data_IF_079240997270
#
_entry.id   IF_079240997270
#
_cell.length_a   1.000
_cell.length_b   1.000
_cell.length_c   1.000
_cell.angle_alpha   90.00
_cell.angle_beta   90.00
_cell.angle_gamma   90.00
#
_symmetry.space_group_name_H-M   'P 1'
#
loop_
_entity.id
_entity.type
_entity.pdbx_description
1 polymer ?
#
# COMPACT_ATOMS: atom_id res chain seq x y z
N UNK A 1 -47.85 31.22 -43.14
CA UNK A 1 -47.01 30.26 -43.07
C UNK A 1 -45.71 30.15 -41.78
N UNK A 2 -45.75 29.30 -40.68
CA UNK A 2 -44.96 29.49 -39.44
C UNK A 2 -43.62 28.96 -40.46
N UNK A 3 -42.48 29.85 -40.29
CA UNK A 3 -40.85 29.34 -40.44
C UNK A 3 -40.44 29.14 -38.90
N UNK A 4 -39.70 27.68 -38.82
CA UNK A 4 -38.96 27.01 -37.87
C UNK A 4 -37.99 27.62 -37.87
N UNK A 5 -37.57 28.50 -37.18
CA UNK A 5 -36.13 29.01 -36.23
C UNK A 5 -35.23 27.97 -35.37
N UNK A 6 -34.81 27.16 -35.84
CA UNK A 6 -34.32 26.18 -35.40
C UNK A 6 -32.80 26.01 -36.66
N UNK A 7 -32.08 26.76 -36.33
CA UNK A 7 -30.67 26.75 -36.83
C UNK A 7 -30.06 28.32 -36.40
N UNK A 8 -30.07 28.68 -35.05
CA UNK A 8 -29.22 29.49 -34.70
C UNK A 8 -28.52 28.67 -33.06
N UNK A 9 -28.24 28.00 -33.21
CA UNK A 9 -27.49 27.19 -31.86
C UNK A 9 -26.35 26.17 -32.27
N UNK A 10 -26.11 25.88 -33.39
CA UNK A 10 -25.21 24.96 -33.90
C UNK A 10 -23.41 25.85 -34.41
N UNK A 11 -23.18 26.44 -33.30
CA UNK A 11 -22.42 26.96 -33.18
C UNK A 11 -21.06 25.99 -33.03
N UNK A 12 -20.51 25.19 -34.14
CA UNK A 12 -19.76 24.18 -34.06
C UNK A 12 -18.30 24.47 -33.56
N UNK A 13 -17.93 24.54 -32.35
CA UNK A 13 -16.71 25.62 -31.54
C UNK A 13 -15.57 24.38 -32.08
N UNK A 14 -14.91 24.59 -33.07
CA UNK A 14 -13.51 24.22 -33.13
C UNK A 14 -12.20 23.70 -32.04
N UNK A 15 -12.55 22.46 -31.54
CA UNK A 15 -11.90 22.20 -30.47
C UNK A 15 -12.65 21.78 -29.71
N UNK A 16 -14.07 21.83 -29.50
CA UNK A 16 -15.19 20.86 -28.25
C UNK A 16 -15.00 19.08 -28.26
N UNK A 17 -14.50 18.88 -29.21
CA UNK A 17 -14.36 17.42 -29.50
C UNK A 17 -12.53 17.03 -29.04
N UNK A 18 -11.87 17.45 -28.99
CA UNK A 18 -11.09 17.34 -28.81
C UNK A 18 -10.50 17.28 -27.05
N UNK A 19 -10.46 15.58 -27.04
CA UNK A 19 -9.75 15.12 -25.87
C UNK A 19 -8.05 15.25 -25.71
N UNK A 20 -7.98 16.10 -24.51
CA UNK A 20 -6.52 16.14 -23.86
C UNK A 20 -5.69 14.64 -24.07
N UNK A 21 -4.48 14.34 -24.84
CA UNK A 21 -4.06 13.03 -24.77
C UNK A 21 -3.50 12.86 -23.09
N UNK A 22 -4.25 11.91 -22.53
CA UNK A 22 -4.37 11.18 -21.31
C UNK A 22 -3.79 9.84 -21.25
N UNK A 23 -2.61 9.87 -20.04
CA UNK A 23 -1.55 9.15 -20.34
C UNK A 23 -2.81 7.85 -19.96
N UNK A 24 -3.37 6.66 -20.70
CA UNK A 24 -4.44 5.65 -20.18
C UNK A 24 -3.22 4.30 -19.11
N UNK A 25 -3.27 4.50 -18.39
CA UNK A 25 -2.16 3.33 -17.37
C UNK A 25 -3.09 2.09 -16.83
N UNK A 26 -4.31 2.07 -17.53
CA UNK A 26 -5.34 0.80 -17.25
C UNK A 26 -5.12 -0.39 -17.96
N UNK A 27 -5.28 -1.49 -18.47
CA UNK A 27 -5.26 -2.56 -19.13
C UNK A 27 -6.25 -2.48 -20.22
N UNK A 28 -7.34 -2.10 -19.87
CA UNK A 28 -8.30 -1.97 -20.86
C UNK A 28 -7.84 -0.91 -21.81
N UNK A 29 -7.17 0.11 -21.91
CA UNK A 29 -7.14 1.61 -22.37
C UNK A 29 -5.80 1.15 -23.34
N UNK A 30 -4.76 -0.12 -22.65
CA UNK A 30 -3.88 -0.44 -23.27
C UNK A 30 -3.98 -1.69 -24.79
N UNK A 31 -5.11 -2.25 -23.64
CA UNK A 31 -5.93 -3.76 -24.67
C UNK A 31 -6.63 -2.83 -26.10
N UNK A 32 -7.28 -1.58 -25.84
CA UNK A 32 -7.78 -0.49 -27.11
C UNK A 32 -6.81 -0.42 -27.50
N UNK A 33 -5.88 0.32 -27.28
CA UNK A 33 -4.64 0.65 -28.27
C UNK A 33 -3.94 -0.10 -28.87
N UNK A 34 -3.60 -1.17 -28.42
CA UNK A 34 -2.98 -2.58 -29.18
C UNK A 34 -4.22 -3.33 -30.28
N UNK A 35 -5.49 -3.41 -30.33
CA UNK A 35 -6.51 -3.61 -31.31
C UNK A 35 -6.38 -2.65 -31.99
N UNK A 36 -6.80 -1.37 -31.70
CA UNK A 36 -6.94 -0.03 -32.82
C UNK A 36 -5.47 0.25 -33.76
N UNK A 37 -4.29 -1.01 -33.24
CA UNK A 37 -3.13 -0.15 -34.33
C UNK A 37 -2.47 1.28 -33.34
N UNK A 38 -2.91 1.32 -32.26
CA UNK A 38 -2.34 2.94 -31.68
C UNK A 38 -0.56 2.62 -31.11
N UNK A 39 0.17 3.41 -30.76
CA UNK A 39 1.44 3.61 -30.70
C UNK A 39 1.47 3.12 -28.74
N UNK A 40 1.83 2.00 -28.69
CA UNK A 40 2.42 1.41 -27.32
C UNK A 40 3.70 1.26 -26.99
N UNK A 41 3.96 2.09 -25.94
CA UNK A 41 5.34 1.78 -25.29
C UNK A 41 5.52 1.06 -24.66
N UNK A 42 6.37 0.29 -24.68
CA UNK A 42 6.68 -0.50 -23.56
C UNK A 42 7.95 -0.38 -22.85
N UNK A 43 8.59 -0.09 -21.53
CA UNK A 43 9.40 0.14 -21.16
C UNK A 43 10.07 -1.71 -19.97
N UNK A 44 11.31 -1.66 -20.11
CA UNK A 44 11.89 -2.67 -19.23
C UNK A 44 11.98 -2.09 -17.84
N UNK A 45 10.88 -2.48 -16.91
CA UNK A 45 11.54 -1.98 -15.53
C UNK A 45 12.27 -2.77 -14.88
N UNK A 46 13.57 -1.76 -14.52
CA UNK A 46 14.62 -2.24 -13.68
C UNK A 46 14.58 -3.67 -12.78
N UNK A 47 13.29 -3.23 -11.98
CA UNK A 47 12.46 -4.25 -10.84
C UNK A 47 12.49 -5.51 -11.08
N UNK A 48 12.58 -6.13 -12.24
CA UNK A 48 12.45 -7.78 -12.85
C UNK A 48 12.63 -8.64 -11.45
N UNK A 49 11.45 -9.56 -10.87
CA UNK A 49 11.36 -10.85 -10.10
C UNK A 49 12.78 -10.49 -9.28
N UNK A 50 13.02 -9.77 -8.62
CA UNK A 50 14.01 -9.49 -7.55
C UNK A 50 13.47 -10.38 -6.03
N UNK A 51 13.78 -10.44 -5.36
CA UNK A 51 13.17 -11.03 -4.03
C UNK A 51 13.37 -9.81 -2.61
N UNK A 52 14.12 -8.94 -3.79
CA UNK A 52 14.33 -7.90 -2.27
C UNK A 52 14.00 -6.45 -3.19
N UNK A 53 13.39 -5.78 -3.18
CA UNK A 53 13.25 -4.19 -3.78
C UNK A 53 14.32 -3.91 -3.48
N UNK A 54 14.96 -3.39 -4.51
CA UNK A 54 16.66 -2.87 -4.33
C UNK A 54 16.31 -1.01 -3.97
N UNK A 55 17.44 -0.59 -3.42
CA UNK A 55 17.25 0.71 -2.81
C UNK A 55 16.72 1.50 -3.84
N UNK A 56 15.75 2.49 -2.83
CA UNK A 56 14.60 3.44 -3.34
C UNK A 56 15.61 4.65 -4.12
N UNK A 57 15.88 4.61 -5.03
CA UNK A 57 16.99 5.55 -5.80
C UNK A 57 16.53 6.88 -5.61
N UNK A 58 15.34 7.22 -5.77
CA UNK A 58 14.41 8.34 -5.74
C UNK A 58 14.99 9.56 -3.90
N UNK A 59 14.29 8.08 -2.84
CA UNK A 59 15.35 8.67 -1.27
C UNK A 59 16.31 8.59 -1.03
N UNK A 60 16.89 8.28 -2.03
CA UNK A 60 18.77 8.82 -1.62
C UNK A 60 19.10 9.34 -2.19
N UNK A 61 18.86 9.89 -3.23
CA UNK A 61 18.75 11.21 -4.05
C UNK A 61 18.41 12.28 -3.44
N UNK A 62 17.02 12.16 -2.70
CA UNK A 62 16.46 13.15 -1.59
C UNK A 62 17.41 13.46 -0.63
N UNK A 63 17.75 12.45 0.08
CA UNK A 63 18.58 12.69 1.43
C UNK A 63 20.11 13.06 1.03
N UNK A 64 20.53 13.06 -0.59
CA UNK A 64 21.48 13.23 -0.59
C UNK A 64 21.62 14.96 -0.96
N UNK A 65 20.71 15.27 -1.51
CA UNK A 65 20.28 17.10 -1.34
C UNK A 65 19.93 17.62 -0.04
N UNK A 66 19.77 16.79 1.06
CA UNK A 66 19.57 17.64 2.32
C UNK A 66 20.41 17.46 4.08
N UNK A 67 21.06 18.56 3.85
CA UNK A 67 22.13 18.71 4.76
C UNK A 67 21.40 18.38 6.25
N UNK A 68 20.53 18.30 6.49
CA UNK A 68 19.48 18.37 8.04
C UNK A 68 19.00 16.66 7.82
N UNK A 69 19.44 15.81 7.76
CA UNK A 69 19.03 14.15 8.33
C UNK A 69 18.10 14.33 9.60
N UNK A 70 16.61 14.11 9.49
CA UNK A 70 16.17 13.70 10.46
C UNK A 70 15.96 12.36 11.01
N UNK A 71 16.24 12.12 11.99
CA UNK A 71 15.94 10.77 12.23
C UNK A 71 15.44 9.99 11.96
N UNK A 72 15.37 8.29 10.96
CA UNK A 72 14.54 7.76 10.45
C UNK A 72 13.32 7.43 11.44
N UNK A 73 11.80 7.58 10.90
CA UNK A 73 10.86 7.41 11.47
C UNK A 73 10.33 6.39 12.03
N UNK A 74 10.44 6.01 12.99
CA UNK A 74 10.13 4.67 13.68
C UNK A 74 8.68 3.97 14.48
N UNK A 75 8.45 3.08 14.42
CA UNK A 75 7.26 2.73 14.71
C UNK A 75 6.64 3.25 16.63
N UNK A 76 5.12 3.60 16.24
CA UNK A 76 4.74 4.61 17.53
C UNK A 76 4.41 3.43 18.51
N UNK A 77 4.24 3.91 19.77
CA UNK A 77 4.31 3.48 20.92
C UNK A 77 2.81 2.48 20.70
N UNK A 78 1.89 3.20 20.39
CA UNK A 78 0.64 2.43 20.14
C UNK A 78 0.42 1.10 19.42
N UNK A 79 1.37 1.39 18.56
CA UNK A 79 1.54 -0.02 17.55
C UNK A 79 2.44 -0.95 18.03
N UNK A 80 3.52 -0.82 19.25
CA UNK A 80 4.39 -1.83 19.95
C UNK A 80 3.20 -2.11 20.63
N UNK A 81 2.01 -1.08 21.87
CA UNK A 81 1.24 -1.90 22.63
C UNK A 81 0.22 -2.71 22.29
N UNK A 82 -0.10 -2.39 21.13
CA UNK A 82 -1.00 -3.15 20.36
C UNK A 82 -0.25 -4.44 19.95
N UNK A 83 0.54 -4.68 20.00
CA UNK A 83 1.54 -6.18 19.20
C UNK A 83 1.75 -6.84 21.03
N UNK A 84 2.10 -6.15 21.22
CA UNK A 84 2.23 -6.72 23.17
C UNK A 84 0.77 -7.54 23.19
N UNK A 85 -0.18 -6.77 23.27
CA UNK A 85 -1.66 -7.36 23.81
C UNK A 85 -2.02 -8.41 22.84
N UNK A 86 -1.70 -8.12 21.38
CA UNK A 86 -2.39 -8.79 20.60
C UNK A 86 -1.62 -10.67 20.61
N UNK A 87 -0.09 -10.12 21.01
CA UNK A 87 0.38 -11.67 21.29
C UNK A 87 0.17 -12.15 22.55
N UNK A 88 -0.25 -11.67 23.80
CA UNK A 88 -0.88 -12.41 24.63
C UNK A 88 -2.20 -13.25 24.68
N UNK A 89 -3.13 -12.05 23.83
CA UNK A 89 -4.57 -12.35 23.64
C UNK A 89 -4.66 -13.27 22.47
N UNK A 90 -3.53 -14.35 22.11
CA UNK A 90 -3.51 -14.86 20.60
C UNK A 90 -4.69 -16.16 21.17
N UNK A 91 -5.52 -16.27 19.96
CA UNK A 91 -6.33 -17.16 20.26
C UNK A 91 -5.87 -17.73 18.89
N UNK A 92 -5.52 -19.53 19.08
CA UNK A 92 -5.34 -20.59 18.01
C UNK A 92 -6.45 -20.88 16.88
N UNK A 93 -5.98 -21.27 16.04
CA UNK A 93 -7.10 -21.92 15.13
C UNK A 93 -8.33 -22.63 15.72
N UNK A 94 -8.37 -23.28 16.98
CA UNK A 94 -8.78 -24.01 17.69
C UNK A 94 -9.64 -23.36 18.49
N UNK A 95 -9.69 -22.45 18.82
CA UNK A 95 -10.65 -21.18 19.54
C UNK A 95 -9.93 -21.18 21.01
N UNK A 96 -8.47 -21.31 21.24
CA UNK A 96 -8.38 -21.61 22.49
C UNK A 96 -7.27 -20.14 22.80
N UNK A 97 -7.22 -19.94 23.89
CA UNK A 97 -6.16 -18.67 24.48
C UNK A 97 -4.70 -19.50 24.64
N UNK A 98 -3.71 -19.30 23.42
CA UNK A 98 -2.40 -19.55 23.50
C UNK A 98 -1.77 -18.64 23.53
N UNK A 99 -1.10 -18.02 24.53
CA UNK A 99 -0.01 -16.61 24.52
C UNK A 99 1.15 -17.13 23.85
N UNK A 100 1.25 -15.86 22.86
CA UNK A 100 2.41 -16.34 21.66
C UNK A 100 3.86 -15.70 22.51
N UNK A 101 4.67 -16.50 22.41
CA UNK A 101 5.80 -15.72 22.90
C UNK A 101 6.76 -14.88 22.12
N UNK A 102 7.41 -13.91 21.91
CA UNK A 102 8.45 -12.89 20.76
C UNK A 102 9.06 -14.14 19.86
N UNK A 103 9.22 -15.16 20.37
CA UNK A 103 9.92 -16.57 19.43
C UNK A 103 9.02 -17.18 19.08
N UNK A 104 8.21 -17.25 19.34
CA UNK A 104 6.99 -18.09 18.17
C UNK A 104 6.33 -17.50 17.49
N UNK A 105 6.16 -16.10 17.56
CA UNK A 105 5.86 -14.72 16.68
C UNK A 105 6.89 -14.82 15.98
N UNK A 106 7.89 -14.88 15.84
CA UNK A 106 9.26 -14.57 14.85
C UNK A 106 9.34 -15.70 13.96
N UNK A 107 9.08 -16.89 14.83
CA UNK A 107 9.16 -18.38 13.87
C UNK A 107 7.98 -18.81 12.78
N UNK A 108 6.93 -18.44 13.26
CA UNK A 108 5.77 -17.95 12.21
C UNK A 108 5.57 -16.89 11.20
N UNK A 109 6.60 -16.14 11.66
CA UNK A 109 6.97 -14.97 10.29
C UNK A 109 8.16 -15.29 9.87
N UNK A 110 8.87 -15.94 9.99
CA UNK A 110 9.90 -16.35 9.26
C UNK A 110 11.20 -15.66 9.77
N UNK A 111 11.53 -14.28 11.15
CA UNK A 111 12.71 -13.81 11.30
C UNK A 111 13.00 -13.71 12.24
N UNK A 112 13.65 -12.80 12.80
CA UNK A 112 14.91 -13.40 14.35
C UNK A 112 13.19 -12.46 15.05
N UNK A 113 13.68 -13.16 16.74
CA UNK A 113 13.05 -12.81 17.74
C UNK A 113 13.70 -11.34 17.76
N UNK A 114 14.75 -11.00 17.56
CA UNK A 114 15.15 -9.90 17.86
C UNK A 114 14.63 -8.27 16.82
N UNK A 115 13.84 -8.66 15.86
CA UNK A 115 13.18 -7.84 15.17
C UNK A 115 11.78 -7.50 15.44
N UNK A 116 11.02 -8.42 15.97
CA UNK A 116 9.83 -8.44 17.24
C UNK A 116 9.69 -7.62 18.18
N UNK A 117 11.26 -8.04 19.28
CA UNK A 117 11.14 -7.14 20.28
C UNK A 117 11.33 -5.40 20.00
N UNK A 118 12.09 -5.49 18.83
CA UNK A 118 12.37 -3.92 18.24
C UNK A 118 11.06 -3.47 17.84
N UNK A 119 10.05 -3.36 17.60
CA UNK A 119 8.80 -3.54 17.19
C UNK A 119 8.25 -3.03 18.22
N UNK A 120 8.09 -3.55 19.26
CA UNK A 120 7.24 -4.02 20.64
C UNK A 120 8.24 -2.48 21.50
N UNK A 121 9.58 -2.03 21.26
CA UNK A 121 10.40 -1.39 22.05
C UNK A 121 10.56 -0.15 21.41
N UNK A 122 9.96 0.19 20.34
CA UNK A 122 9.63 1.53 19.33
C UNK A 122 11.18 2.11 18.67
N UNK A 123 11.55 0.36 18.44
CA UNK A 123 13.30 0.99 17.96
C UNK A 123 13.23 0.58 16.18
N UNK A 124 12.33 -0.21 16.10
CA UNK A 124 12.00 -1.30 14.59
C UNK A 124 11.58 0.47 13.77
N UNK A 125 12.22 0.29 12.13
CA UNK A 125 11.82 1.08 10.86
C UNK A 125 10.15 0.22 10.46
N UNK A 126 9.39 1.29 10.51
CA UNK A 126 7.56 0.32 9.54
C UNK A 126 8.34 0.41 8.23
N UNK A 127 7.96 -1.61 8.38
CA UNK A 127 8.07 -2.08 7.47
C UNK A 127 6.48 -2.54 7.15
N UNK A 128 5.64 -2.12 5.92
CA UNK A 128 4.37 -2.66 5.82
C UNK A 128 4.16 -4.24 5.72
N UNK A 129 5.24 -4.86 4.88
CA UNK A 129 4.83 -5.48 4.49
C UNK A 129 5.58 -7.02 5.78
N UNK A 130 6.16 -6.63 6.56
CA UNK A 130 5.87 -7.09 8.09
C UNK A 130 5.20 -7.19 8.80
N UNK A 131 4.31 -5.90 8.75
CA UNK A 131 3.39 -5.32 9.49
C UNK A 131 1.98 -6.17 9.14
N UNK A 132 1.93 -6.27 7.71
CA UNK A 132 0.89 -7.28 7.02
C UNK A 132 0.66 -8.56 7.30
N UNK A 133 1.66 -9.29 7.58
CA UNK A 133 2.11 -10.83 7.97
C UNK A 133 1.81 -10.86 9.64
N UNK A 134 2.34 -9.61 10.69
CA UNK A 134 1.98 -9.39 11.57
C UNK A 134 0.26 -9.75 11.92
N UNK A 135 -0.18 -8.62 11.20
CA UNK A 135 -1.88 -8.59 11.23
C UNK A 135 -2.52 -9.61 10.80
N UNK A 136 -2.07 -10.84 9.86
CA UNK A 136 -2.57 -11.79 9.39
C UNK A 136 -2.49 -12.72 10.81
N UNK A 137 -1.46 -12.82 11.16
CA UNK A 137 -1.00 -14.23 12.43
C UNK A 137 -1.93 -13.52 13.56
N UNK A 138 -1.82 -12.24 13.83
CA UNK A 138 -2.28 -11.62 15.31
C UNK A 138 -4.04 -11.65 15.19
N UNK A 139 -4.72 -11.32 13.87
CA UNK A 139 -5.90 -11.12 13.48
C UNK A 139 -6.09 -9.72 14.09
N UNK A 140 -5.37 -8.66 14.04
CA UNK A 140 -5.54 -7.43 14.79
C UNK A 140 -4.72 -6.55 13.47
N UNK A 141 -5.09 -5.81 13.23
CA UNK A 141 -5.08 -4.70 12.60
C UNK A 141 -3.83 -3.54 13.03
N UNK A 142 -2.70 -3.79 12.63
CA UNK A 142 -1.14 -2.97 13.14
C UNK A 142 -1.38 -1.40 11.83
N UNK A 143 -1.67 -1.71 10.47
CA UNK A 143 -1.46 -0.42 9.47
C UNK A 143 -2.86 0.06 9.43
N UNK A 144 -2.60 1.75 9.53
CA UNK A 144 -3.91 2.57 8.77
C UNK A 144 -4.48 3.19 9.63
N UNK A 145 -5.78 3.14 9.45
CA UNK A 145 -6.56 4.04 10.65
C UNK A 145 -7.45 2.82 11.60
N UNK A 146 -7.50 3.06 12.50
CA UNK A 146 -8.27 1.91 13.70
C UNK A 146 -7.02 0.77 14.29
N UNK A 147 -6.09 1.41 14.75
CA UNK A 147 -5.05 0.42 14.88
C UNK A 147 -5.44 -0.50 16.34
N UNK A 148 -5.36 -1.91 16.44
CA UNK A 148 -5.85 -2.63 17.29
C UNK A 148 -7.32 -3.14 17.22
N UNK A 149 -8.23 -3.00 16.15
CA UNK A 149 -9.41 -3.54 16.03
C UNK A 149 -9.15 -4.85 15.13
N UNK A 150 -10.08 -5.81 15.55
CA UNK A 150 -9.51 -7.16 15.18
C UNK A 150 -9.85 -6.82 13.64
N UNK A 151 -8.59 -7.60 12.84
CA UNK A 151 -8.32 -7.89 11.28
C UNK A 151 -9.87 -8.64 10.54
N UNK A 152 -10.74 -7.71 9.80
CA UNK A 152 -11.69 -8.48 9.16
C UNK A 152 -13.21 -8.30 10.06
N UNK A 153 -12.96 -7.22 11.23
CA UNK A 153 -14.46 -6.70 11.73
C UNK A 153 -15.84 -6.34 10.59
N UNK A 154 -16.51 -6.32 10.77
CA UNK A 154 -17.96 -6.08 9.92
C UNK A 154 -17.71 -4.93 9.01
N UNK A 155 -17.52 -5.49 7.86
CA UNK A 155 -17.39 -4.23 6.44
C UNK A 155 -18.28 -3.38 6.94
N UNK A 156 -17.95 -2.14 7.06
CA UNK A 156 -18.54 -0.64 7.03
C UNK A 156 -19.24 -0.60 5.78
N UNK A 157 -20.64 -0.88 5.58
CA UNK A 157 -21.36 -0.56 4.06
C UNK A 157 -21.17 0.85 4.19
#
# INVERSE_FOLDING_TARGET
MAGSITDWESKTVIGQKVRAPTVARSEGAVNAARRAGGPVDSDRKSTGNKASTGPDHAKIAKLDRENEVAPPPTVSLELGKVIQKARQTYVNSAGENKPLSQGDLARMLNVKPTIVQEYENMKAKPDPQLLGKMERILKVKLRGAGIGQPLGGPKKK
#
